data_IF_879634169884
#
_entry.id   IF_879634169884
#
_cell.length_a   1.000
_cell.length_b   1.000
_cell.length_c   1.000
_cell.angle_alpha   90.00
_cell.angle_beta   90.00
_cell.angle_gamma   90.00
#
_symmetry.space_group_name_H-M   'P 1'
#
loop_
_entity.id
_entity.type
_entity.pdbx_description
1 polymer ?
#
# COMPACT_ATOMS: atom_id res chain seq x y z
N UNK A 1 74.75 56.35 28.21
CA UNK A 1 76.27 56.42 27.69
C UNK A 1 76.32 55.79 26.53
N UNK A 2 76.29 56.98 25.10
CA UNK A 2 76.89 56.19 23.63
C UNK A 2 75.89 54.86 22.99
N UNK A 3 75.28 55.01 22.12
CA UNK A 3 75.78 55.09 20.72
C UNK A 3 76.42 53.98 19.91
N UNK A 4 75.94 53.56 18.71
CA UNK A 4 75.51 53.15 17.37
C UNK A 4 75.58 52.76 16.73
N UNK A 5 74.50 52.67 15.52
CA UNK A 5 74.44 52.44 14.32
C UNK A 5 74.72 50.91 13.66
N UNK A 6 73.75 50.69 12.62
CA UNK A 6 73.49 49.65 11.34
C UNK A 6 74.61 49.09 10.90
N UNK A 7 73.80 47.80 10.44
CA UNK A 7 73.96 47.70 8.77
C UNK A 7 72.81 46.34 8.56
N UNK A 8 73.17 46.29 7.04
CA UNK A 8 71.55 45.92 6.53
C UNK A 8 71.66 44.32 5.75
N UNK A 9 70.36 43.79 5.27
CA UNK A 9 69.98 42.56 4.73
C UNK A 9 69.91 41.58 5.06
N UNK A 10 68.93 40.31 4.51
CA UNK A 10 67.64 39.85 4.28
C UNK A 10 67.58 37.96 4.19
N UNK A 11 67.26 37.68 3.97
CA UNK A 11 65.71 36.89 4.46
C UNK A 11 65.58 35.19 4.37
N UNK A 12 65.00 35.06 4.87
CA UNK A 12 64.54 32.95 5.03
C UNK A 12 64.06 32.84 5.95
N UNK A 13 63.38 32.20 6.47
CA UNK A 13 61.84 31.67 6.10
C UNK A 13 60.96 31.41 6.81
N UNK A 14 59.53 31.66 6.65
CA UNK A 14 58.04 30.97 7.19
C UNK A 14 58.13 30.24 8.34
N UNK A 15 57.73 30.34 9.72
CA UNK A 15 55.75 29.47 9.51
C UNK A 15 55.29 30.45 10.69
N UNK A 16 54.14 31.24 10.31
CA UNK A 16 52.87 31.27 11.88
C UNK A 16 52.56 30.34 11.41
N UNK A 17 51.91 29.86 12.28
CA UNK A 17 50.91 28.71 12.73
C UNK A 17 49.42 29.46 12.69
N UNK A 18 48.75 29.42 11.68
CA UNK A 18 47.10 29.98 11.64
C UNK A 18 46.28 28.69 11.75
N UNK A 19 45.97 28.96 12.80
CA UNK A 19 45.00 27.57 13.07
C UNK A 19 43.49 28.06 12.28
N UNK A 20 43.53 27.64 11.05
CA UNK A 20 42.19 27.11 10.18
C UNK A 20 41.01 26.43 10.77
N UNK A 21 40.33 27.37 11.52
CA UNK A 21 38.97 26.21 11.93
C UNK A 21 38.37 25.84 10.41
N UNK A 22 39.10 25.03 10.02
CA UNK A 22 37.72 24.48 8.73
C UNK A 22 36.16 24.20 9.34
N UNK A 23 35.18 25.28 9.06
CA UNK A 23 33.50 24.78 8.83
C UNK A 23 33.28 24.04 7.74
N UNK A 24 33.59 23.10 7.52
CA UNK A 24 32.93 21.33 7.10
C UNK A 24 31.46 22.00 7.19
N UNK A 25 30.87 22.48 6.46
CA UNK A 25 29.43 22.86 5.62
C UNK A 25 28.94 21.85 5.15
N UNK A 26 28.99 20.58 5.14
CA UNK A 26 28.45 19.81 4.58
C UNK A 26 26.97 19.76 3.80
N UNK A 27 26.95 20.32 2.66
CA UNK A 27 26.17 20.11 1.83
C UNK A 27 25.84 18.58 1.10
N UNK A 28 25.30 18.23 2.09
CA UNK A 28 24.21 17.31 1.66
C UNK A 28 23.41 17.71 1.07
N UNK A 29 23.29 17.25 -0.27
CA UNK A 29 22.05 17.74 -1.01
C UNK A 29 20.87 17.08 -0.18
N UNK A 30 20.17 17.64 0.78
CA UNK A 30 18.77 16.78 0.83
C UNK A 30 18.01 16.20 0.00
N UNK A 31 18.82 15.65 -0.92
CA UNK A 31 18.17 14.68 -2.07
C UNK A 31 16.84 13.85 -1.31
N UNK A 32 16.13 13.97 -0.79
CA UNK A 32 15.20 13.20 -0.54
C UNK A 32 13.89 13.20 -1.77
N UNK A 33 14.64 12.52 -2.98
CA UNK A 33 14.15 11.62 -3.51
C UNK A 33 13.04 11.10 -2.93
N UNK A 34 11.89 11.54 -2.44
CA UNK A 34 10.96 10.33 -1.94
C UNK A 34 10.65 9.35 -3.31
N UNK A 35 11.70 8.56 -3.20
CA UNK A 35 11.21 7.37 -4.28
C UNK A 35 9.93 6.85 -4.23
N UNK A 36 8.78 7.32 -5.17
CA UNK A 36 7.49 7.57 -5.06
C UNK A 36 7.43 5.45 -4.49
N UNK A 37 7.08 5.62 -3.34
CA UNK A 37 6.83 4.20 -2.77
C UNK A 37 5.36 3.57 -3.08
N UNK A 38 5.22 3.69 -4.37
CA UNK A 38 3.90 3.66 -5.19
C UNK A 38 3.86 2.21 -6.09
N UNK A 39 3.11 1.60 -5.92
CA UNK A 39 2.59 0.07 -6.90
C UNK A 39 2.91 0.59 -8.14
N UNK A 40 3.84 -0.17 -8.91
CA UNK A 40 4.06 0.00 -10.68
C UNK A 40 2.42 -0.40 -11.48
N UNK A 41 1.38 0.40 -11.45
CA UNK A 41 0.03 -0.07 -11.97
C UNK A 41 0.20 -1.41 -13.00
N UNK A 42 0.65 -1.58 -13.96
CA UNK A 42 1.10 -2.59 -14.50
C UNK A 42 0.69 -3.95 -13.86
N UNK A 43 2.37 -3.70 -13.15
CA UNK A 43 2.72 -4.79 -11.73
C UNK A 43 0.96 -4.90 -10.91
N UNK A 44 0.29 -4.10 -10.40
CA UNK A 44 -0.37 -3.85 -9.37
C UNK A 44 -1.55 -4.99 -10.78
N UNK A 45 -2.42 -4.70 -12.01
CA UNK A 45 -3.08 -5.21 -12.37
C UNK A 45 -2.87 -6.75 -12.58
N UNK A 46 -1.40 -7.10 -13.19
CA UNK A 46 -1.13 -8.61 -13.28
C UNK A 46 -1.30 -9.52 -11.68
N UNK A 47 -0.96 -8.46 -10.90
CA UNK A 47 -1.64 -9.08 -9.31
C UNK A 47 -2.75 -9.62 -9.27
N UNK A 48 -3.78 -8.36 -9.27
CA UNK A 48 -4.80 -8.63 -9.63
C UNK A 48 -5.51 -9.45 -10.22
N UNK A 49 -5.16 -9.50 -12.01
CA UNK A 49 -5.81 -10.57 -12.50
C UNK A 49 -5.26 -12.20 -11.77
N UNK A 50 -3.89 -12.04 -11.25
CA UNK A 50 -3.70 -13.31 -11.04
C UNK A 50 -4.57 -14.11 -9.74
N UNK A 51 -5.40 -12.64 -8.61
CA UNK A 51 -5.83 -13.40 -7.98
C UNK A 51 -7.68 -13.52 -8.53
N UNK A 52 -7.99 -13.02 -9.79
CA UNK A 52 -9.19 -13.69 -10.24
C UNK A 52 -9.27 -14.25 -10.93
N UNK A 53 -8.15 -15.11 -11.47
CA UNK A 53 -8.01 -16.47 -12.00
C UNK A 53 -7.97 -17.42 -11.10
N UNK A 54 -6.82 -17.25 -10.19
CA UNK A 54 -6.70 -18.01 -9.08
C UNK A 54 -8.15 -18.34 -7.82
N UNK A 55 -8.60 -17.07 -7.53
CA UNK A 55 -9.45 -17.07 -6.35
C UNK A 55 -11.33 -16.71 -6.19
N UNK A 56 -11.72 -15.60 -7.77
CA UNK A 56 -12.74 -15.63 -7.60
C UNK A 56 -13.82 -16.91 -7.32
N UNK A 57 -14.71 -16.49 -6.60
CA UNK A 57 -15.87 -17.37 -6.72
C UNK A 57 -17.31 -16.59 -6.61
N UNK A 58 -17.38 -15.18 -6.81
CA UNK A 58 -18.35 -14.64 -6.67
C UNK A 58 -17.58 -13.28 -6.06
N UNK A 59 -17.98 -12.80 -4.74
CA UNK A 59 -17.84 -11.52 -4.06
C UNK A 59 -16.45 -12.02 -3.38
N UNK A 60 -15.52 -11.39 -3.15
CA UNK A 60 -14.25 -11.75 -2.28
C UNK A 60 -12.98 -11.09 -2.17
N UNK A 61 -12.24 -11.13 -1.31
CA UNK A 61 -11.13 -9.71 -0.72
C UNK A 61 -9.67 -11.09 -0.65
N UNK A 62 -8.73 -10.38 -0.76
CA UNK A 62 -7.78 -11.07 -0.94
C UNK A 62 -6.51 -9.92 -0.39
N UNK A 63 -5.35 -10.08 0.44
CA UNK A 63 -4.45 -9.25 0.84
C UNK A 63 -2.90 -10.25 0.58
N UNK A 64 -2.10 -9.72 -0.17
CA UNK A 64 -0.88 -9.93 0.15
C UNK A 64 0.14 -9.19 1.04
N UNK A 65 0.77 -9.45 1.55
CA UNK A 65 2.22 -8.60 2.09
C UNK A 65 3.32 -9.86 1.86
N UNK A 66 3.77 -9.18 0.51
CA UNK A 66 5.30 -9.67 -0.23
C UNK A 66 6.23 -9.30 -0.07
N UNK A 67 7.62 -9.44 -0.75
CA UNK A 67 8.82 -8.15 -0.90
C UNK A 67 8.30 -7.49 -1.72
N UNK A 68 9.19 -5.92 -1.18
CA UNK A 68 8.86 -4.98 -2.40
C UNK A 68 9.20 -5.23 -3.73
N UNK A 69 10.21 -5.99 -3.99
CA UNK A 69 10.35 -5.89 -5.64
C UNK A 69 9.46 -6.58 -6.30
N UNK A 70 8.13 -7.73 -5.42
CA UNK A 70 7.28 -8.42 -6.37
C UNK A 70 6.22 -7.18 -6.56
N UNK A 71 6.37 -6.16 -6.26
CA UNK A 71 5.14 -4.76 -6.75
C UNK A 71 5.56 -3.78 -7.86
N UNK A 72 7.53 -4.09 -8.03
CA UNK A 72 8.08 -3.23 -9.05
C UNK A 72 8.20 -3.38 -10.10
N UNK A 73 8.12 -2.40 -11.58
CA UNK A 73 7.65 -2.41 -12.80
C UNK A 73 8.54 -3.85 -13.12
N UNK A 74 7.26 -4.61 -14.42
CA UNK A 74 8.34 -5.75 -14.36
C UNK A 74 8.13 -6.73 -13.98
N UNK A 75 7.83 -6.81 -12.65
CA UNK A 75 7.27 -8.43 -11.71
C UNK A 75 6.08 -9.09 -12.42
N UNK A 76 5.99 -10.41 -12.88
CA UNK A 76 5.00 -11.33 -13.57
C UNK A 76 5.24 -12.33 -12.26
N UNK A 77 3.41 -12.31 -11.79
CA UNK A 77 3.02 -12.98 -10.89
C UNK A 77 2.81 -14.69 -11.31
N UNK A 78 2.47 -14.60 -12.31
CA UNK A 78 2.21 -15.95 -12.77
C UNK A 78 3.26 -17.38 -13.14
N UNK A 79 4.27 -16.01 -13.51
CA UNK A 79 5.56 -17.06 -14.11
C UNK A 79 6.89 -17.43 -13.05
N UNK A 80 6.60 -16.05 -11.88
CA UNK A 80 7.17 -15.98 -10.96
C UNK A 80 7.38 -17.45 -9.97
N UNK A 81 8.68 -18.29 -9.59
CA UNK A 81 8.72 -19.46 -9.27
C UNK A 81 8.40 -18.52 -7.61
N UNK A 82 8.82 -17.52 -6.96
CA UNK A 82 9.21 -16.94 -5.69
C UNK A 82 7.79 -16.38 -5.24
N UNK A 83 6.87 -16.14 -6.08
CA UNK A 83 5.17 -15.70 -5.85
C UNK A 83 4.25 -16.77 -4.96
N UNK A 84 3.97 -15.93 -3.54
CA UNK A 84 3.38 -17.17 -3.11
C UNK A 84 3.57 -18.29 -2.57
N UNK A 85 4.66 -18.61 -2.71
CA UNK A 85 5.25 -19.70 -2.53
C UNK A 85 4.72 -20.87 -1.18
N UNK A 86 4.74 -20.32 -0.40
CA UNK A 86 4.10 -20.95 0.72
C UNK A 86 2.95 -21.05 0.49
N UNK A 87 1.52 -20.46 0.11
CA UNK A 87 0.25 -20.54 -0.27
C UNK A 87 0.04 -21.35 -1.79
N UNK A 88 0.97 -21.32 -2.26
CA UNK A 88 0.29 -21.50 -3.74
C UNK A 88 -0.28 -23.18 -3.79
N UNK A 89 -0.45 -24.13 -3.01
CA UNK A 89 -0.62 -25.46 -3.58
C UNK A 89 -1.85 -25.85 -2.21
N UNK A 90 -2.38 -24.27 -1.74
CA UNK A 90 -3.67 -24.71 -0.95
C UNK A 90 -4.91 -24.28 -2.13
N UNK A 91 -5.91 -25.19 -1.86
CA UNK A 91 -6.61 -24.99 -2.47
C UNK A 91 -7.66 -23.47 -1.62
N UNK A 92 -7.07 -22.23 -1.70
CA UNK A 92 -8.31 -20.97 -0.88
C UNK A 92 -9.60 -20.75 -1.69
N UNK A 93 -9.26 -21.17 -2.98
CA UNK A 93 -11.05 -21.26 -3.50
C UNK A 93 -12.06 -21.93 -2.46
N UNK A 94 -11.95 -23.56 -2.33
CA UNK A 94 -12.73 -24.10 -1.42
C UNK A 94 -12.84 -23.42 -0.01
N UNK A 95 -11.85 -23.11 0.79
CA UNK A 95 -11.73 -22.50 2.00
C UNK A 95 -12.58 -21.05 2.22
N UNK A 96 -12.63 -20.22 0.54
CA UNK A 96 -13.43 -18.97 0.95
C UNK A 96 -14.73 -18.96 0.42
N UNK A 97 -15.15 -20.62 -0.05
CA UNK A 97 -16.44 -20.69 -0.52
C UNK A 97 -17.38 -21.04 0.17
N UNK A 98 -17.07 -21.66 2.17
CA UNK A 98 -17.60 -22.24 2.61
C UNK A 98 -19.05 -20.98 3.74
N UNK A 99 -20.04 -21.48 3.88
CA UNK A 99 -20.90 -20.20 4.35
C UNK A 99 -20.38 -20.13 5.47
N UNK A 100 -19.90 -20.91 6.60
CA UNK A 100 -19.37 -20.67 7.95
C UNK A 100 -17.82 -20.28 7.97
N UNK A 101 -17.29 -18.99 8.17
CA UNK A 101 -16.35 -18.53 8.50
C UNK A 101 -15.49 -18.74 7.23
N UNK A 102 -15.69 -18.08 5.82
CA UNK A 102 -14.92 -18.70 4.85
C UNK A 102 -13.79 -17.55 4.83
N UNK A 103 -12.37 -17.55 5.69
CA UNK A 103 -11.38 -17.05 5.99
C UNK A 103 -10.24 -18.01 5.80
N UNK A 104 -9.82 -17.78 4.76
CA UNK A 104 -8.09 -18.41 4.63
C UNK A 104 -6.97 -17.58 5.28
N UNK A 105 -6.33 -18.11 5.92
CA UNK A 105 -5.18 -17.31 7.04
C UNK A 105 -3.88 -17.83 6.60
N UNK A 106 -3.04 -17.78 5.77
CA UNK A 106 -1.98 -18.03 4.95
C UNK A 106 -0.64 -17.19 5.45
N UNK A 107 0.49 -17.17 4.59
CA UNK A 107 1.78 -17.06 5.17
C UNK A 107 1.74 -15.43 4.64
N UNK A 108 2.22 -15.67 3.29
CA UNK A 108 1.76 -13.83 2.75
C UNK A 108 0.74 -13.55 2.10
N UNK A 109 -0.47 -14.25 2.28
CA UNK A 109 -1.59 -14.05 1.68
C UNK A 109 -2.94 -14.58 2.51
N UNK A 110 -3.80 -13.71 2.62
CA UNK A 110 -5.19 -13.87 3.08
C UNK A 110 -6.07 -13.76 2.10
N UNK A 111 -7.16 -14.37 2.57
CA UNK A 111 -8.37 -14.26 1.33
C UNK A 111 -9.89 -14.50 2.28
N UNK A 112 -10.54 -13.96 2.17
CA UNK A 112 -11.86 -14.61 2.00
C UNK A 112 -13.46 -14.31 1.48
N UNK A 113 -14.24 -14.88 1.21
CA UNK A 113 -15.13 -15.09 0.74
C UNK A 113 -16.90 -14.00 1.34
N UNK A 114 -17.44 -14.63 0.93
CA UNK A 114 -19.01 -13.90 1.89
C UNK A 114 -19.07 -15.02 3.32
N UNK A 115 -19.37 -14.40 4.65
CA UNK A 115 -20.14 -15.13 5.57
C UNK A 115 -21.40 -15.34 5.43
N UNK A 116 -22.22 -16.41 5.16
CA UNK A 116 -23.51 -17.11 5.24
C UNK A 116 -24.40 -16.82 6.19
N UNK A 117 -23.27 -17.44 7.41
CA UNK A 117 -23.85 -17.95 8.49
C UNK A 117 -23.11 -17.75 9.51
N UNK A 118 -23.09 -18.02 11.02
CA UNK A 118 -24.22 -17.74 11.78
C UNK A 118 -24.56 -16.40 11.50
N UNK A 119 -23.62 -15.40 10.90
CA UNK A 119 -23.93 -13.90 10.63
C UNK A 119 -23.77 -13.78 9.70
N UNK A 120 -24.06 -12.53 8.84
CA UNK A 120 -23.73 -12.37 7.22
C UNK A 120 -22.88 -11.25 7.19
N UNK A 121 -21.72 -11.39 6.62
CA UNK A 121 -20.58 -10.38 6.97
C UNK A 121 -19.48 -10.27 5.76
N UNK A 122 -19.01 -9.37 4.91
CA UNK A 122 -18.42 -9.09 3.80
C UNK A 122 -17.13 -9.26 3.47
N UNK A 123 -16.45 -9.53 2.91
CA UNK A 123 -15.21 -10.08 2.75
C UNK A 123 -13.90 -9.14 3.20
N UNK A 124 -14.26 -7.71 2.90
CA UNK A 124 -13.20 -6.82 3.42
C UNK A 124 -13.44 -6.57 4.85
N UNK A 125 -14.60 -6.49 5.31
CA UNK A 125 -15.16 -6.74 6.98
C UNK A 125 -14.10 -7.63 7.77
N UNK A 126 -14.40 -9.12 6.79
CA UNK A 126 -13.72 -10.60 7.99
C UNK A 126 -12.20 -10.44 7.56
N UNK A 127 -11.77 -9.64 6.56
CA UNK A 127 -9.91 -9.50 6.44
C UNK A 127 -9.69 -8.22 7.26
N UNK A 128 -10.55 -7.39 7.81
CA UNK A 128 -10.15 -6.31 8.18
C UNK A 128 -10.13 -6.72 9.76
N UNK A 129 -11.52 -6.90 10.52
CA UNK A 129 -11.77 -6.96 11.34
C UNK A 129 -11.52 -8.24 12.57
N UNK A 130 -11.36 -8.34 13.65
CA UNK A 130 -11.94 -7.13 14.94
C UNK A 130 -10.44 -6.35 14.48
N UNK A 131 -10.11 -5.15 15.32
CA UNK A 131 -8.91 -4.05 14.87
C UNK A 131 -7.99 -5.25 16.13
N UNK A 132 -6.64 -4.75 15.54
CA UNK A 132 -5.38 -5.46 16.29
C UNK A 132 -5.32 -7.16 16.52
N UNK A 133 -6.52 -7.85 16.14
CA UNK A 133 -6.60 -9.29 15.76
C UNK A 133 -7.07 -9.93 14.30
N UNK A 134 -7.55 -8.75 13.21
CA UNK A 134 -7.77 -9.32 12.34
C UNK A 134 -6.75 -10.28 11.61
N UNK A 135 -7.12 -11.03 10.51
CA UNK A 135 -6.07 -11.45 9.14
C UNK A 135 -5.46 -10.60 9.13
N UNK A 136 -5.66 -9.34 8.52
CA UNK A 136 -4.64 -7.80 8.40
C UNK A 136 -3.65 -7.91 8.67
N UNK A 137 -4.26 -7.85 10.23
CA UNK A 137 -3.23 -6.83 11.33
C UNK A 137 -2.56 -8.20 11.32
N UNK A 138 -2.67 -9.69 11.25
CA UNK A 138 -1.25 -10.62 11.67
C UNK A 138 -0.48 -10.83 9.88
N UNK A 139 -1.00 -10.74 9.30
CA UNK A 139 -0.34 -10.56 8.10
C UNK A 139 0.62 -9.21 7.62
N UNK A 140 0.09 -8.41 8.63
CA UNK A 140 1.32 -6.87 8.45
C UNK A 140 2.34 -7.04 8.94
N UNK A 141 2.03 -7.53 10.55
CA UNK A 141 2.93 -8.35 11.41
C UNK A 141 4.23 -9.63 10.94
N UNK A 142 4.27 -9.33 9.82
CA UNK A 142 5.08 -10.66 9.35
C UNK A 142 6.09 -10.27 8.88
N UNK A 143 5.75 -8.79 7.95
CA UNK A 143 7.02 -7.72 7.40
C UNK A 143 6.70 -6.63 6.94
N UNK A 144 7.78 -5.46 7.57
CA UNK A 144 7.10 -4.58 7.95
C UNK A 144 7.63 -3.67 6.96
N UNK A 145 8.40 -4.12 5.68
CA UNK A 145 9.03 -3.53 4.95
C UNK A 145 8.32 -4.19 3.60
N UNK A 146 7.75 -5.07 3.21
CA UNK A 146 6.86 -5.22 1.83
C UNK A 146 6.47 -4.54 1.46
N UNK A 147 5.45 -5.30 0.07
CA UNK A 147 4.23 -4.68 -0.59
C UNK A 147 3.16 -5.05 -0.30
N UNK A 148 2.24 -4.45 0.49
CA UNK A 148 1.11 -4.57 0.91
C UNK A 148 -0.34 -4.36 -0.73
N UNK A 149 -0.79 -5.35 -1.00
CA UNK A 149 -1.98 -5.38 -1.54
C UNK A 149 -3.58 -5.61 -1.19
N UNK A 150 -3.81 -4.93 -0.89
CA UNK A 150 -5.61 -5.71 -0.94
C UNK A 150 -6.25 -5.17 -1.73
N UNK A 151 -6.92 -6.44 -2.43
CA UNK A 151 -7.98 -6.51 -3.41
C UNK A 151 -9.27 -6.74 -3.02
N UNK A 152 -10.23 -6.17 -3.77
CA UNK A 152 -11.94 -6.83 -3.25
C UNK A 152 -12.31 -6.83 -4.93
N UNK A 153 -12.86 -8.02 -5.19
CA UNK A 153 -14.30 -8.12 -6.97
C UNK A 153 -14.44 -6.77 -6.54
N UNK A 154 -15.59 -6.74 -5.50
CA UNK A 154 -16.57 -5.29 -5.67
C UNK A 154 -16.27 -4.63 -5.10
N UNK A 155 -16.06 -2.72 -4.85
CA UNK A 155 -16.22 -1.89 -4.19
C UNK A 155 -16.33 -2.11 -3.27
N UNK A 156 -15.86 -1.60 -2.10
CA UNK A 156 -16.89 -1.76 -0.15
C UNK A 156 -17.89 -1.13 -0.59
N UNK A 157 -18.95 -1.56 -0.27
CA UNK A 157 -20.41 -0.81 -0.21
C UNK A 157 -20.27 0.60 0.49
N UNK A 158 -20.98 1.36 -0.11
CA UNK A 158 -21.02 2.44 0.34
C UNK A 158 -21.71 2.38 2.16
N UNK A 159 -22.80 1.75 1.96
CA UNK A 159 -23.82 1.95 3.51
C UNK A 159 -23.43 0.73 4.48
N UNK A 160 -22.24 -0.08 4.73
CA UNK A 160 -22.29 -0.92 5.18
C UNK A 160 -20.17 -1.22 5.63
N UNK A 161 -19.72 -1.09 4.47
CA UNK A 161 -17.91 -1.24 4.83
C UNK A 161 -17.43 0.38 4.58
N UNK A 162 -17.92 1.30 4.09
CA UNK A 162 -17.47 2.19 4.21
C UNK A 162 -18.28 3.35 5.23
N UNK A 163 -19.16 2.94 5.65
CA UNK A 163 -20.15 3.60 6.88
C UNK A 163 -19.46 3.50 8.00
N UNK A 164 -19.16 4.79 8.74
CA UNK A 164 -18.39 4.94 10.03
C UNK A 164 -19.20 4.60 11.39
N UNK A 165 -20.77 4.81 11.38
CA UNK A 165 -21.81 4.75 12.01
C UNK A 165 -22.05 2.75 12.12
N UNK A 166 -21.59 2.03 11.06
CA UNK A 166 -22.02 0.64 10.90
C UNK A 166 -21.03 0.12 11.67
N UNK A 167 -21.29 -1.21 12.25
CA UNK A 167 -20.31 -1.77 12.85
C UNK A 167 -19.23 -3.20 11.84
N UNK A 168 -20.05 -3.06 11.14
CA UNK A 168 -19.42 -3.90 9.66
C UNK A 168 -18.23 -2.87 9.06
N UNK A 169 -17.95 -1.63 9.47
CA UNK A 169 -16.98 -1.03 8.93
C UNK A 169 -15.67 -1.63 8.40
N UNK A 170 -14.53 -0.90 7.81
CA UNK A 170 -13.28 -1.40 7.55
C UNK A 170 -12.52 -0.35 7.84
N UNK A 171 -12.92 0.99 7.92
CA UNK A 171 -12.65 2.14 8.13
C UNK A 171 -11.05 1.91 9.33
N UNK A 172 -11.24 1.61 10.50
CA UNK A 172 -10.07 1.18 11.51
C UNK A 172 -9.26 0.39 10.66
N UNK A 173 -9.56 -1.09 10.16
CA UNK A 173 -8.42 -1.83 8.92
C UNK A 173 -7.61 -0.69 7.94
N UNK A 174 -8.07 0.03 7.38
CA UNK A 174 -7.73 1.36 6.66
C UNK A 174 -6.28 1.93 7.16
N UNK A 175 -7.32 2.55 8.24
CA UNK A 175 -5.87 3.24 9.32
C UNK A 175 -5.47 2.11 9.85
N UNK A 176 -5.38 1.14 10.16
CA UNK A 176 -4.27 0.15 9.90
C UNK A 176 -3.67 -0.08 9.16
N UNK A 177 -3.84 -0.01 7.93
CA UNK A 177 -3.23 -0.09 6.49
C UNK A 177 -2.16 0.66 6.18
N UNK A 178 -2.58 2.24 6.02
CA UNK A 178 -2.32 3.49 6.15
C UNK A 178 -0.81 3.81 7.25
N UNK A 179 -0.88 2.92 8.20
CA UNK A 179 0.19 2.93 9.32
C UNK A 179 1.35 1.94 8.99
N UNK A 180 1.29 0.78 8.00
CA UNK A 180 2.63 0.16 7.59
C UNK A 180 3.01 1.32 6.56
N UNK A 181 4.73 0.49 7.00
CA UNK A 181 5.85 1.72 6.32
C UNK A 181 6.03 1.00 5.00
N UNK A 182 5.70 -0.08 4.72
CA UNK A 182 5.97 -0.68 3.13
C UNK A 182 5.49 -0.14 1.86
N UNK A 183 5.44 -0.62 0.88
CA UNK A 183 4.53 0.04 -0.13
C UNK A 183 3.51 -0.89 0.22
N UNK A 184 1.64 0.12 -0.38
CA UNK A 184 0.62 -0.31 -0.10
C UNK A 184 -0.43 -0.18 -1.13
N UNK A 185 -1.34 -0.59 -1.15
CA UNK A 185 -2.31 -0.64 -2.26
C UNK A 185 -3.54 -1.09 -1.88
N UNK A 186 -5.20 -0.14 -1.97
CA UNK A 186 -6.06 -0.70 -2.40
C UNK A 186 -6.65 -0.83 -3.43
N UNK A 187 -6.81 -2.21 -4.03
CA UNK A 187 -7.49 -2.11 -5.68
C UNK A 187 -8.83 -2.85 -5.05
N UNK A 188 -9.78 -2.35 -6.46
CA UNK A 188 -10.82 -3.10 -6.67
C UNK A 188 -11.15 -3.28 -7.91
N UNK A 189 -12.21 -3.99 -8.52
CA UNK A 189 -12.53 -4.19 -10.02
C UNK A 189 -13.90 -3.68 -10.43
N UNK A 190 -15.21 -3.64 -9.54
CA UNK A 190 -16.30 -3.41 -9.87
C UNK A 190 -16.61 -2.69 -9.12
N UNK A 191 -17.57 -1.64 -9.84
CA UNK A 191 -18.60 -1.12 -8.96
C UNK A 191 -19.55 -1.64 -8.21
N UNK A 192 -19.70 -1.78 -6.67
CA UNK A 192 -20.60 -2.70 -6.33
C UNK A 192 -22.47 -2.34 -6.70
N UNK A 193 -23.00 -3.27 -7.20
CA UNK A 193 -23.91 -3.01 -7.92
C UNK A 193 -25.23 -2.33 -7.33
N UNK A 194 -25.32 -1.95 -5.85
CA UNK A 194 -26.04 -1.20 -5.07
C UNK A 194 -25.91 0.22 -5.65
N UNK A 195 -24.33 0.05 -5.49
CA UNK A 195 -23.55 1.94 -5.54
C UNK A 195 -23.85 2.03 -6.77
N UNK A 196 -24.09 1.67 -7.94
CA UNK A 196 -23.89 2.41 -9.09
C UNK A 196 -24.67 3.33 -9.85
N UNK A 197 -25.66 3.73 -9.21
CA UNK A 197 -26.61 5.08 -9.27
C UNK A 197 -26.48 5.82 -7.90
N UNK A 198 -25.80 5.54 -7.33
CA UNK A 198 -25.21 6.96 -6.45
C UNK A 198 -23.58 6.92 -6.22
N UNK A 199 -23.35 7.70 -7.25
CA UNK A 199 -22.22 8.00 -7.62
C UNK A 199 -21.58 9.22 -6.70
N UNK A 200 -22.28 10.07 -6.60
CA UNK A 200 -21.94 10.93 -5.95
C UNK A 200 -21.11 10.20 -4.35
N UNK A 201 -22.24 9.58 -3.81
CA UNK A 201 -22.01 9.52 -2.52
C UNK A 201 -20.86 8.33 -2.48
N UNK A 202 -20.63 7.71 -3.50
CA UNK A 202 -19.74 6.58 -4.08
C UNK A 202 -17.77 7.31 -3.86
N UNK A 203 -18.42 8.41 -4.30
CA UNK A 203 -17.35 9.67 -4.77
C UNK A 203 -16.32 9.71 -3.61
N UNK A 204 -17.62 10.29 -2.74
CA UNK A 204 -17.19 10.96 -1.28
C UNK A 204 -16.24 9.58 -0.70
N UNK A 205 -17.03 8.69 -1.00
CA UNK A 205 -17.02 6.91 -0.08
C UNK A 205 -15.69 6.93 -0.44
N UNK A 206 -15.42 6.43 -1.45
CA UNK A 206 -13.77 6.10 -2.77
C UNK A 206 -12.93 7.09 -2.15
N UNK A 207 -12.78 8.18 -1.80
CA UNK A 207 -12.31 9.69 -1.40
C UNK A 207 -11.82 9.50 0.18
N UNK A 208 -12.68 8.60 0.85
CA UNK A 208 -12.34 8.42 2.02
C UNK A 208 -11.16 7.15 2.23
N UNK A 209 -11.27 6.34 1.12
CA UNK A 209 -10.14 5.33 1.19
C UNK A 209 -9.07 6.19 0.45
N UNK A 210 -8.98 6.82 -0.72
CA UNK A 210 -7.56 7.16 -1.27
C UNK A 210 -7.08 8.29 -0.55
N UNK A 211 -7.88 8.72 0.85
CA UNK A 211 -6.90 10.00 1.61
C UNK A 211 -6.44 8.95 2.76
N UNK A 212 -6.00 7.54 2.82
CA UNK A 212 -5.24 7.07 3.55
C UNK A 212 -4.17 6.10 3.25
N UNK A 213 -4.70 5.24 1.10
CA UNK A 213 -4.20 4.68 0.96
C UNK A 213 -4.36 4.37 -0.22
N UNK A 214 -3.28 4.96 -1.40
CA UNK A 214 -3.24 4.47 -2.64
C UNK A 214 -4.84 3.23 -3.35
N UNK A 215 -5.62 3.98 -4.01
CA UNK A 215 -6.67 3.55 -4.41
C UNK A 215 -6.58 3.47 -5.91
N UNK A 216 -6.65 2.33 -6.56
CA UNK A 216 -6.71 2.27 -7.84
C UNK A 216 -8.08 1.09 -8.19
N UNK A 217 -8.45 1.40 -9.66
CA UNK A 217 -9.09 0.44 -9.76
C UNK A 217 -8.96 -0.36 -11.42
N UNK A 218 -8.72 -1.55 -11.26
CA UNK A 218 -8.16 -2.69 -11.82
C UNK A 218 -9.65 -3.03 -12.87
N UNK A 219 -9.62 -2.64 -14.00
CA UNK A 219 -10.76 -3.11 -14.74
C UNK A 219 -10.07 -2.95 -16.33
N UNK A 220 -10.83 -3.76 -16.91
CA UNK A 220 -11.00 -3.76 -18.27
C UNK A 220 -9.25 -3.49 -19.08
N UNK A 221 -8.01 -4.36 -18.37
CA UNK A 221 -6.85 -4.56 -18.97
C UNK A 221 -5.72 -3.75 -18.26
N UNK A 222 -6.48 -2.52 -16.95
CA UNK A 222 -5.42 -1.62 -16.51
C UNK A 222 -5.81 -1.31 -15.38
N UNK A 223 -4.62 -0.75 -14.25
CA UNK A 223 -5.32 -0.47 -13.35
C UNK A 223 -4.95 1.16 -12.68
N UNK A 224 -6.09 2.30 -12.76
CA UNK A 224 -6.06 3.24 -12.80
C UNK A 224 -6.42 3.58 -11.10
N UNK A 225 -5.00 4.95 -11.12
CA UNK A 225 -4.61 5.23 -10.11
C UNK A 225 -6.19 6.46 -9.88
N UNK A 226 -7.39 5.98 -9.06
CA UNK A 226 -8.21 6.63 -8.13
C UNK A 226 -7.95 7.90 -7.40
N UNK A 227 -7.15 7.81 -6.86
CA UNK A 227 -6.62 9.03 -5.51
C UNK A 227 -5.33 8.02 -4.70
N UNK A 228 -5.04 9.32 -3.91
CA UNK A 228 -3.90 8.97 -2.79
C UNK A 228 -3.75 9.88 -1.98
N UNK A 229 -3.34 9.46 -1.07
CA UNK A 229 -3.23 10.31 0.37
C UNK A 229 -2.31 11.98 -0.32
N UNK A 230 -2.86 12.74 1.16
CA UNK A 230 -1.91 13.93 0.43
C UNK A 230 -2.39 15.01 -1.22
N UNK A 231 -3.22 13.88 -1.95
CA UNK A 231 -3.69 14.81 -3.38
C UNK A 231 -4.88 15.88 -2.38
N UNK A 232 -5.20 16.92 -3.25
CA UNK A 232 -6.21 17.32 -3.09
C UNK A 232 -7.37 17.11 -4.83
N UNK A 233 -6.66 16.51 -5.24
CA UNK A 233 -7.61 15.81 -6.27
C UNK A 233 -8.85 15.03 -6.01
N UNK A 234 -9.60 15.65 -6.70
CA UNK A 234 -10.98 14.48 -6.59
C UNK A 234 -10.83 12.98 -7.02
N UNK A 235 -11.26 12.35 -6.65
CA UNK A 235 -11.30 11.20 -7.33
C UNK A 235 -11.62 10.61 -9.00
N UNK A 236 -10.59 10.51 -9.48
CA UNK A 236 -10.44 9.87 -10.82
C UNK A 236 -12.10 9.41 -10.70
N UNK A 237 -12.52 10.49 -12.13
CA UNK A 237 -13.92 10.07 -13.16
C UNK A 237 -13.64 8.70 -13.62
N UNK A 238 -12.35 7.62 -14.01
CA UNK A 238 -12.59 6.73 -14.89
C UNK A 238 -12.74 5.40 -13.57
N UNK A 239 -12.39 5.71 -12.57
CA UNK A 239 -13.11 4.44 -11.22
C UNK A 239 -14.67 4.70 -10.84
N UNK A 240 -15.17 5.72 -11.54
CA UNK A 240 -16.60 5.95 -11.46
C UNK A 240 -17.73 5.40 -12.50
N UNK A 241 -16.43 5.16 -13.66
CA UNK A 241 -17.89 4.45 -14.66
C UNK A 241 -18.61 3.28 -14.49
N UNK A 242 -19.52 2.60 -14.41
CA UNK A 242 -20.56 1.44 -13.89
C UNK A 242 -20.29 0.85 -15.65
#
# INVERSE_FOLDING_TARGET
MQSKFDTLYTPSQVFTVLSSALLLVSLLPLCTQSVDNEVDQNTLYRITEFFRQTYEIGQFAVTINVPMNQCENGFIPSTSPVFLTQDRNVNVKIIISVDNYPVYNGIELIAAGIQKTPTPAHSEFLLMNPLNASPLTVLLNKRNDGCVIFYTLNSPCINTCLSTTNWYNIIPGLDKLQAYQGIKAFAFSNIWIHDQNNINELKEKLQEIASRIPLYRCFGGACTLCGKPGSNAEINGACLNV
#
